data_IF_075965282347
#
_entry.id   IF_075965282347
#
_cell.length_a   1.000
_cell.length_b   1.000
_cell.length_c   1.000
_cell.angle_alpha   90.00
_cell.angle_beta   90.00
_cell.angle_gamma   90.00
#
_symmetry.space_group_name_H-M   'P 1'
#
loop_
_entity.id
_entity.type
_entity.pdbx_description
1 polymer ?
#
# COMPACT_ATOMS: atom_id res chain seq x y z
N UNK A 1 3.91 43.24 8.21
CA UNK A 1 2.81 42.16 7.94
C UNK A 1 1.57 42.13 7.76
N UNK A 2 0.66 42.10 6.90
CA UNK A 2 -0.53 41.69 6.61
C UNK A 2 -0.96 40.47 7.32
N UNK A 3 -1.96 40.46 8.50
CA UNK A 3 -2.18 39.59 9.00
C UNK A 3 -3.13 37.96 8.45
N UNK A 4 -3.42 38.40 7.13
CA UNK A 4 -3.77 37.86 6.35
C UNK A 4 -2.56 36.84 5.45
N UNK A 5 -1.25 38.10 5.04
CA UNK A 5 -0.25 37.12 4.51
C UNK A 5 0.24 36.15 4.99
N UNK A 6 0.36 36.31 6.69
CA UNK A 6 1.22 35.56 7.46
C UNK A 6 0.67 33.94 7.89
N UNK A 7 -0.79 34.48 7.64
CA UNK A 7 -1.52 33.02 7.90
C UNK A 7 -1.78 32.67 5.98
N UNK A 8 -1.52 33.09 5.16
CA UNK A 8 -1.51 31.91 3.85
C UNK A 8 -0.32 31.21 3.50
N UNK A 9 1.11 32.31 4.32
CA UNK A 9 2.80 31.65 4.28
C UNK A 9 2.08 30.45 5.25
N UNK A 10 1.55 30.60 6.39
CA UNK A 10 1.90 29.16 7.06
C UNK A 10 0.95 28.19 6.66
N UNK A 11 -0.14 28.27 5.49
CA UNK A 11 -0.85 27.12 4.90
C UNK A 11 -0.37 26.76 3.51
N UNK A 12 0.51 27.65 2.85
CA UNK A 12 1.80 27.10 2.12
C UNK A 12 2.72 26.14 2.63
N UNK A 13 3.09 26.51 3.84
CA UNK A 13 4.20 25.43 4.30
C UNK A 13 3.53 24.47 4.52
N UNK A 14 2.13 24.02 5.30
CA UNK A 14 1.75 23.05 5.41
C UNK A 14 1.32 22.30 4.17
N UNK A 15 0.53 23.09 3.20
CA UNK A 15 0.68 22.05 2.02
C UNK A 15 1.71 21.93 1.57
N UNK A 16 3.12 22.18 1.43
CA UNK A 16 4.55 21.44 1.21
C UNK A 16 4.78 20.71 2.22
N UNK A 17 5.00 20.84 3.34
CA UNK A 17 4.94 19.75 4.07
C UNK A 17 3.74 18.39 4.04
N UNK A 18 2.74 18.64 3.82
CA UNK A 18 1.89 17.63 3.83
C UNK A 18 2.18 17.10 2.48
N UNK A 19 2.66 17.36 0.87
CA UNK A 19 2.70 16.98 0.17
C UNK A 19 4.33 16.00 0.33
N UNK A 20 5.35 16.48 0.87
CA UNK A 20 6.57 15.69 1.14
C UNK A 20 6.60 14.51 2.45
N UNK A 21 5.37 14.71 2.96
CA UNK A 21 4.86 13.98 4.03
C UNK A 21 3.97 12.24 3.07
N UNK A 22 3.73 12.94 2.04
CA UNK A 22 2.72 11.69 1.58
C UNK A 22 3.78 10.54 1.02
N UNK A 23 5.36 10.64 0.81
CA UNK A 23 6.25 9.67 0.77
C UNK A 23 6.06 8.85 1.81
N UNK A 24 6.09 9.32 2.61
CA UNK A 24 6.02 8.53 3.71
C UNK A 24 4.75 7.39 4.23
N UNK A 25 3.62 7.66 3.60
CA UNK A 25 2.68 7.08 3.66
C UNK A 25 2.92 5.67 3.27
N UNK A 26 2.81 4.66 4.51
CA UNK A 26 2.95 3.30 4.37
C UNK A 26 1.88 2.91 4.27
N UNK A 27 1.10 2.93 2.80
CA UNK A 27 -0.33 2.01 2.71
C UNK A 27 -0.16 1.13 1.54
N UNK A 28 -1.00 0.09 1.97
CA UNK A 28 -0.47 -0.66 1.06
C UNK A 28 -1.73 -0.63 0.00
N UNK A 29 -2.47 -0.47 -0.02
CA UNK A 29 -3.34 0.02 -1.37
C UNK A 29 -4.08 1.60 -1.75
N UNK A 30 -4.47 1.96 -2.92
CA UNK A 30 -4.62 3.21 -3.18
C UNK A 30 -5.03 3.78 -2.68
N UNK A 31 -6.60 2.78 -2.01
CA UNK A 31 -7.76 4.02 -1.17
C UNK A 31 -7.31 3.82 0.00
N UNK A 32 -6.57 2.47 0.59
CA UNK A 32 -5.83 2.93 2.04
C UNK A 32 -4.99 4.46 2.24
N UNK A 33 -4.44 4.44 1.06
CA UNK A 33 -3.03 5.58 1.05
C UNK A 33 -4.09 6.86 0.46
N UNK A 34 -4.98 6.80 0.06
CA UNK A 34 -6.34 8.06 -0.08
C UNK A 34 -6.90 8.53 1.09
N UNK A 35 -7.07 7.41 1.82
CA UNK A 35 -7.94 7.63 3.23
C UNK A 35 -6.94 7.92 4.33
N UNK A 36 -5.83 7.77 4.53
CA UNK A 36 -5.08 8.07 5.41
C UNK A 36 -4.51 9.59 5.06
N UNK A 37 -3.83 10.00 3.64
CA UNK A 37 -3.92 10.87 3.07
C UNK A 37 -5.05 12.02 3.97
N UNK A 38 -6.25 11.87 3.46
CA UNK A 38 -7.84 12.21 3.77
C UNK A 38 -7.70 12.61 5.55
N UNK A 39 -7.36 12.07 6.33
CA UNK A 39 -7.31 12.09 7.39
C UNK A 39 -5.84 12.89 8.38
N UNK A 40 -4.50 12.54 7.26
CA UNK A 40 -3.63 13.40 7.56
C UNK A 40 -3.97 15.32 7.58
N UNK A 41 -4.52 15.45 6.41
CA UNK A 41 -4.81 16.77 5.64
C UNK A 41 -6.16 17.08 6.56
N UNK A 42 -7.38 16.43 6.95
CA UNK A 42 -8.12 16.68 7.80
C UNK A 42 -8.18 17.04 9.00
N UNK A 43 -6.87 16.33 9.67
CA UNK A 43 -6.44 16.70 11.24
C UNK A 43 -6.01 17.93 11.18
N UNK A 44 -5.19 18.28 9.91
CA UNK A 44 -4.45 19.51 10.41
C UNK A 44 -5.34 20.99 9.71
N UNK A 45 -6.42 20.84 9.25
CA UNK A 45 -7.32 21.38 9.01
C UNK A 45 -8.27 21.61 10.45
N UNK A 46 -8.30 20.52 10.91
CA UNK A 46 -9.80 20.70 11.98
C UNK A 46 -8.54 21.88 13.21
N UNK A 47 -7.78 20.97 13.25
CA UNK A 47 -6.62 21.51 15.02
C UNK A 47 -6.16 22.74 14.60
N UNK A 48 -6.41 23.61 13.29
CA UNK A 48 -5.82 24.93 13.45
C UNK A 48 -6.90 25.76 12.28
N UNK A 49 -8.21 26.03 11.91
CA UNK A 49 -8.97 26.03 10.73
C UNK A 49 -8.61 27.80 10.40
N UNK A 50 -8.49 28.28 9.27
CA UNK A 50 -8.05 28.95 8.36
C UNK A 50 -9.11 30.09 8.61
N UNK A 51 -8.97 31.55 9.00
CA UNK A 51 -10.05 32.17 8.74
C UNK A 51 -11.00 32.26 7.67
N UNK A 52 -12.55 32.59 7.56
CA UNK A 52 -12.96 32.15 6.71
C UNK A 52 -13.12 32.82 5.02
N UNK A 53 -12.26 33.94 5.40
CA UNK A 53 -12.29 34.99 4.23
C UNK A 53 -11.18 35.28 3.54
N UNK A 54 -10.22 34.60 4.66
CA UNK A 54 -8.72 34.52 3.74
C UNK A 54 -8.34 33.58 3.02
N UNK A 55 -7.38 33.66 2.15
CA UNK A 55 -7.28 32.75 0.98
C UNK A 55 -6.87 31.85 1.37
N UNK A 56 -6.39 31.70 2.71
CA UNK A 56 -6.12 30.20 3.10
C UNK A 56 -7.02 29.37 2.91
N UNK A 57 -8.01 29.72 3.60
CA UNK A 57 -9.33 29.17 3.06
C UNK A 57 -9.52 27.71 1.89
N UNK A 58 -8.99 28.56 0.87
CA UNK A 58 -8.91 28.50 -0.19
C UNK A 58 -7.71 27.09 -0.81
N UNK A 59 -6.58 27.22 0.14
CA UNK A 59 -5.43 26.01 0.15
C UNK A 59 -6.52 24.86 1.20
N UNK A 60 -6.94 25.38 2.44
CA UNK A 60 -6.82 24.30 3.32
C UNK A 60 -8.45 23.18 2.37
N UNK A 61 -9.44 24.26 1.55
CA UNK A 61 -10.26 23.40 1.29
C UNK A 61 -9.86 22.62 -0.50
N UNK A 62 -8.98 23.18 -0.95
CA UNK A 62 -8.16 22.71 -2.30
C UNK A 62 -7.68 21.55 -1.82
N UNK A 63 -7.11 21.81 -0.65
CA UNK A 63 -6.06 19.97 -0.71
C UNK A 63 -7.27 19.16 -0.30
N UNK A 64 -8.00 19.26 0.21
CA UNK A 64 -9.54 18.54 0.99
C UNK A 64 -10.24 17.94 -0.54
N UNK A 65 -10.13 18.78 -1.19
CA UNK A 65 -10.64 18.65 -2.91
C UNK A 65 -10.40 17.69 -3.65
N UNK A 66 -8.64 18.10 -3.33
CA UNK A 66 -7.38 17.05 -3.76
C UNK A 66 -7.29 15.72 -3.64
N UNK A 67 -7.66 15.51 -2.68
CA UNK A 67 -8.05 14.20 -1.32
C UNK A 67 -9.06 13.53 -2.14
N UNK A 68 -9.88 14.13 -1.72
CA UNK A 68 -11.29 13.25 -1.77
C UNK A 68 -11.44 13.30 -3.51
N UNK A 69 -11.29 13.81 -4.59
CA UNK A 69 -11.12 13.10 -5.72
C UNK A 69 -10.01 12.29 -6.53
N UNK A 70 -9.03 12.27 -5.49
CA UNK A 70 -7.97 11.25 -5.83
C UNK A 70 -8.36 9.64 -5.50
N UNK A 71 -9.46 9.66 -3.82
CA UNK A 71 -10.12 8.88 -3.01
C UNK A 71 -11.36 8.06 -4.02
N UNK A 72 -11.99 9.17 -4.78
CA UNK A 72 -12.88 8.50 -5.86
C UNK A 72 -12.37 8.25 -6.84
N UNK A 73 -11.32 8.43 -7.32
CA UNK A 73 -10.59 7.97 -8.82
C UNK A 73 -10.30 6.70 -8.47
N UNK A 74 -9.77 6.64 -7.30
CA UNK A 74 -8.82 5.09 -7.12
C UNK A 74 -10.65 4.26 -6.69
N UNK A 75 -11.87 4.60 -6.05
CA UNK A 75 -12.80 3.35 -5.94
C UNK A 75 -13.30 3.50 -7.19
N UNK A 76 -13.39 4.49 -8.19
CA UNK A 76 -14.01 4.21 -9.66
C UNK A 76 -12.86 3.37 -10.22
N UNK A 77 -11.68 3.48 -10.37
CA UNK A 77 -10.65 2.81 -11.29
C UNK A 77 -11.03 1.11 -10.40
N UNK A 78 -11.24 0.90 -9.15
CA UNK A 78 -11.39 -0.77 -8.83
C UNK A 78 -12.68 -1.50 -9.41
N UNK A 79 -13.93 -0.54 -8.93
CA UNK A 79 -15.11 -1.14 -10.13
C UNK A 79 -14.92 -1.19 -11.48
N UNK A 80 -14.43 -0.23 -12.09
CA UNK A 80 -14.42 -0.38 -13.66
C UNK A 80 -13.22 -1.10 -14.24
N UNK A 81 -12.08 -1.36 -13.37
CA UNK A 81 -11.04 -2.22 -14.13
C UNK A 81 -11.22 -3.63 -13.54
N UNK A 82 -11.60 -4.27 -14.40
CA UNK A 82 -11.66 -5.89 -13.73
C UNK A 82 -10.76 -7.18 -13.11
N UNK A 83 -9.04 -6.49 -14.34
CA UNK A 83 -7.87 -6.81 -13.77
C UNK A 83 -7.27 -6.38 -12.87
N UNK A 84 -7.15 -7.03 -12.06
CA UNK A 84 -6.34 -6.15 -10.38
C UNK A 84 -4.38 -5.89 -10.71
N UNK A 85 -4.20 -6.47 -12.09
CA UNK A 85 -3.03 -5.78 -12.50
C UNK A 85 -2.90 -4.67 -13.24
N UNK A 86 -4.08 -3.81 -13.99
CA UNK A 86 -4.11 -2.93 -14.57
C UNK A 86 -4.80 -1.95 -13.49
N UNK A 87 -5.08 -2.50 -12.47
CA UNK A 87 -5.65 -1.20 -11.26
C UNK A 87 -4.39 -0.30 -11.05
N UNK A 88 -4.66 1.08 -10.84
CA UNK A 88 -3.69 1.86 -10.41
C UNK A 88 -3.00 1.47 -9.08
N UNK A 89 -1.57 1.73 -9.24
CA UNK A 89 -0.84 1.51 -8.01
C UNK A 89 -0.78 3.04 -7.02
N UNK A 90 -0.35 2.07 -5.66
CA UNK A 90 -0.56 3.77 -5.05
C UNK A 90 0.68 4.35 -5.33
N UNK A 91 1.66 4.20 -5.88
CA UNK A 91 2.31 4.99 -6.64
C UNK A 91 2.15 5.96 -7.99
N UNK A 92 1.13 5.62 -8.40
CA UNK A 92 0.17 6.50 -9.65
C UNK A 92 -1.00 7.26 -8.64
N UNK A 93 -0.84 6.66 -7.79
CA UNK A 93 -2.14 8.08 -7.03
C UNK A 93 -1.34 8.57 -6.18
N UNK A 94 -0.48 8.28 -5.56
CA UNK A 94 0.44 8.90 -5.22
C UNK A 94 0.76 10.15 -5.83
N UNK A 95 1.54 10.03 -7.29
CA UNK A 95 2.29 10.92 -7.92
C UNK A 95 0.56 11.86 -8.79
N UNK A 96 -0.48 11.24 -8.60
CA UNK A 96 -1.59 12.10 -9.49
C UNK A 96 -1.99 12.76 -8.35
N UNK A 97 -2.21 12.34 -7.50
CA UNK A 97 -2.89 13.33 -6.35
C UNK A 97 -1.56 14.19 -5.86
N UNK A 98 -0.20 13.98 -5.94
CA UNK A 98 0.33 15.59 -5.67
C UNK A 98 0.71 16.58 -7.07
N UNK A 99 0.41 16.15 -8.42
CA UNK A 99 -0.10 16.60 -9.48
C UNK A 99 -1.29 18.00 -9.14
N UNK A 100 -2.16 16.96 -8.92
CA UNK A 100 -3.16 17.79 -8.19
C UNK A 100 -3.49 19.13 -6.91
N UNK A 101 -2.75 18.44 -5.88
CA UNK A 101 -2.06 19.60 -4.90
C UNK A 101 -1.00 20.58 -5.66
N UNK A 102 -0.43 20.45 -6.55
CA UNK A 102 0.55 21.29 -7.44
C UNK A 102 -0.46 22.68 -7.69
N UNK A 103 -1.62 22.11 -8.25
CA UNK A 103 -2.80 23.34 -8.90
C UNK A 103 -3.25 24.69 -7.78
N UNK A 104 -3.51 24.08 -6.44
CA UNK A 104 -3.57 24.96 -5.18
C UNK A 104 -2.06 25.45 -5.02
N UNK A 105 -0.93 24.71 -4.63
CA UNK A 105 0.45 25.00 -4.31
C UNK A 105 0.60 26.55 -5.10
N UNK A 106 0.58 26.22 -6.83
CA UNK A 106 0.66 26.90 -7.77
C UNK A 106 0.25 28.62 -7.62
N UNK A 107 -1.07 28.16 -6.68
CA UNK A 107 -2.11 29.39 -7.16
C UNK A 107 -1.63 29.99 -5.58
N UNK A 108 -1.81 29.47 -4.25
CA UNK A 108 -0.91 30.24 -3.20
C UNK A 108 0.29 30.80 -3.25
N UNK A 109 1.27 30.23 -4.02
CA UNK A 109 2.62 31.20 -4.23
C UNK A 109 2.43 32.16 -4.75
N UNK A 110 1.57 32.03 -6.10
CA UNK A 110 1.01 33.41 -6.95
C UNK A 110 1.00 34.17 -5.76
N UNK A 111 -0.50 34.17 -5.07
CA UNK A 111 -0.94 35.04 -4.22
C UNK A 111 0.27 35.50 -3.07
N UNK A 112 0.68 35.34 -2.84
CA UNK A 112 2.14 35.55 -2.22
C UNK A 112 2.63 36.64 -2.86
N UNK A 113 3.32 36.79 -3.58
CA UNK A 113 3.56 37.45 -4.96
C UNK A 113 3.04 38.33 -5.63
N UNK A 114 1.92 38.25 -5.98
CA UNK A 114 0.92 38.91 -6.89
C UNK A 114 -0.01 39.76 -5.90
N UNK A 115 -0.43 39.34 -4.49
CA UNK A 115 -1.33 39.69 -3.60
C UNK A 115 -2.25 38.74 -3.60
N UNK A 116 -3.18 38.82 -2.71
CA UNK A 116 -4.18 37.48 -2.17
C UNK A 116 -5.66 38.09 -3.25
N UNK A 117 -6.20 36.70 -3.49
CA UNK A 117 -7.14 37.45 -4.02
C UNK A 117 -8.61 38.41 -2.86
N UNK A 118 -9.36 39.20 -3.73
CA UNK A 118 -10.01 39.99 -2.84
C UNK A 118 -11.40 38.74 -2.25
N UNK A 119 -11.73 39.28 -0.81
CA UNK A 119 -12.67 38.19 0.17
C UNK A 119 -13.99 38.11 -0.26
N UNK A 120 -14.77 38.60 -1.43
CA UNK A 120 -15.97 38.31 -1.91
C UNK A 120 -15.50 37.62 -3.17
N UNK A 121 -14.37 37.67 -3.57
CA UNK A 121 -13.67 36.12 -4.67
C UNK A 121 -13.61 35.14 -3.92
N UNK A 122 -12.77 35.59 -2.44
CA UNK A 122 -12.50 34.19 -1.53
C UNK A 122 -13.96 33.54 -1.17
N UNK A 123 -15.09 34.46 -0.90
CA UNK A 123 -15.75 33.75 -0.68
C UNK A 123 -17.00 33.12 -1.55
N UNK A 124 -17.02 33.92 -2.73
CA UNK A 124 -17.35 32.71 -3.56
C UNK A 124 -17.07 31.45 -3.83
N UNK A 125 -15.89 31.42 -4.01
CA UNK A 125 -14.54 29.83 -4.30
C UNK A 125 -14.88 29.23 -2.93
N UNK A 126 -14.82 29.44 -1.65
CA UNK A 126 -14.98 28.74 -0.86
C UNK A 126 -16.43 27.79 -0.59
N UNK A 127 -17.52 28.81 -1.43
CA UNK A 127 -18.64 28.59 -1.07
C UNK A 127 -18.59 27.09 -2.40
N UNK A 128 -18.40 27.38 -3.76
CA UNK A 128 -18.23 26.30 -4.47
C UNK A 128 -17.46 25.36 -4.28
N UNK A 129 -16.31 25.60 -3.17
CA UNK A 129 -15.21 23.97 -2.71
C UNK A 129 -16.39 23.36 -1.62
N UNK A 130 -16.58 24.16 -0.95
CA UNK A 130 -17.97 24.03 -0.05
C UNK A 130 -18.82 22.75 -0.25
N UNK A 131 -19.44 23.39 -1.80
CA UNK A 131 -20.33 23.26 -2.35
C UNK A 131 -20.02 21.76 -3.00
N UNK A 132 -18.83 21.45 -3.87
CA UNK A 132 -18.76 20.17 -3.91
C UNK A 132 -17.83 19.57 -3.15
N UNK A 133 -17.55 19.10 -2.24
CA UNK A 133 -17.43 18.58 -0.93
C UNK A 133 -18.51 18.01 -0.10
N UNK A 134 -19.63 19.11 -0.15
CA UNK A 134 -21.38 18.87 0.52
C UNK A 134 -22.46 18.53 -0.46
N UNK A 135 -21.80 17.63 -1.80
CA UNK A 135 -23.55 17.39 -2.73
C UNK A 135 -23.68 15.84 -2.25
N UNK A 136 -23.00 15.66 -1.29
CA UNK A 136 -23.65 14.20 -0.74
C UNK A 136 -24.74 14.23 0.84
N UNK A 137 -25.49 15.51 0.48
CA UNK A 137 -26.12 16.19 1.25
C UNK A 137 -27.75 16.51 1.02
N UNK A 138 -27.77 16.67 -0.59
CA UNK A 138 -29.42 17.08 -0.71
C UNK A 138 -29.89 16.00 -1.47
N UNK A 139 -30.94 15.30 -1.80
CA UNK A 139 -31.92 14.35 -2.44
C UNK A 139 -31.80 15.19 -3.52
N UNK A 140 -31.48 14.91 -5.00
CA UNK A 140 -32.43 15.07 -5.80
C UNK A 140 -31.85 16.86 -6.37
N UNK A 141 -30.82 17.39 -6.14
CA UNK A 141 -29.73 18.18 -6.75
C UNK A 141 -29.11 17.71 -7.49
N UNK A 142 -28.68 18.56 -9.00
CA UNK A 142 -28.04 18.33 -10.10
C UNK A 142 -26.27 17.95 -9.74
N UNK A 143 -25.47 17.86 -10.62
CA UNK A 143 -24.34 16.96 -10.42
C UNK A 143 -23.64 18.79 -10.90
N UNK A 144 -22.62 19.39 -10.07
CA UNK A 144 -22.03 20.31 -10.70
C UNK A 144 -20.61 20.26 -9.87
N UNK A 145 -19.74 18.98 -10.67
CA UNK A 145 -18.11 18.64 -10.56
C UNK A 145 -17.86 17.46 -11.21
N UNK A 146 -16.96 17.56 -12.18
CA UNK A 146 -16.53 16.58 -12.89
C UNK A 146 -16.41 14.80 -12.36
N UNK A 147 -16.71 14.88 -10.93
CA UNK A 147 -16.84 13.34 -10.15
C UNK A 147 -18.53 12.35 -10.30
N UNK A 148 -19.14 13.21 -10.29
CA UNK A 148 -20.11 12.21 -10.89
C UNK A 148 -21.67 11.36 -9.84
N UNK A 149 -20.98 11.49 -8.55
CA UNK A 149 -21.33 10.62 -7.27
C UNK A 149 -22.29 11.15 -6.70
N UNK A 150 -23.22 10.95 -6.56
CA UNK A 150 -24.64 11.19 -5.42
C UNK A 150 -24.71 10.29 -5.10
N UNK A 151 -24.98 10.13 -3.13
CA UNK A 151 -25.40 9.98 -2.12
C UNK A 151 -26.72 9.91 -1.45
N UNK A 152 -27.18 8.90 -1.92
CA UNK A 152 -28.67 8.69 -1.28
C UNK A 152 -28.37 8.31 0.43
N UNK A 153 -29.05 9.08 0.99
CA UNK A 153 -29.34 8.90 2.36
C UNK A 153 -29.81 7.11 2.62
N UNK A 154 -29.81 5.94 3.01
CA UNK A 154 -30.36 4.50 3.29
C UNK A 154 -30.90 4.39 4.66
N UNK A 155 -30.20 4.54 5.44
CA UNK A 155 -30.69 4.31 6.92
C UNK A 155 -30.03 5.17 7.71
N UNK A 156 -30.22 5.25 9.17
CA UNK A 156 -29.33 5.61 9.85
C UNK A 156 -28.83 4.69 11.48
N UNK A 157 -27.48 5.08 11.51
CA UNK A 157 -27.34 3.67 12.78
C UNK A 157 -27.50 4.28 14.07
N UNK A 158 -27.46 3.28 14.76
CA UNK A 158 -27.81 3.43 16.39
C UNK A 158 -25.75 3.70 16.83
N UNK A 159 -25.42 4.67 17.40
CA UNK A 159 -23.82 4.45 18.29
C UNK A 159 -23.31 2.94 18.48
N UNK A 160 -24.15 2.02 19.25
CA UNK A 160 -23.89 0.51 19.49
C UNK A 160 -23.66 -0.16 17.78
N UNK A 161 -24.81 0.27 16.23
CA UNK A 161 -24.52 -0.35 15.57
C UNK A 161 -23.41 0.05 14.62
N UNK A 162 -23.53 1.11 14.98
CA UNK A 162 -22.31 2.01 14.08
C UNK A 162 -20.65 1.63 14.86
N UNK A 163 -20.45 1.82 15.93
CA UNK A 163 -19.69 0.94 16.88
C UNK A 163 -18.80 -0.44 16.16
N UNK A 164 -19.87 -1.15 16.27
CA UNK A 164 -20.01 -2.59 15.93
C UNK A 164 -19.31 -2.74 14.38
N UNK A 165 -20.11 -2.31 13.62
CA UNK A 165 -19.98 -2.49 11.77
C UNK A 165 -18.13 -1.77 11.72
N UNK A 166 -17.85 -0.39 12.55
CA UNK A 166 -17.01 0.33 11.85
C UNK A 166 -15.50 -0.63 12.59
N UNK A 167 -15.79 -1.21 13.83
CA UNK A 167 -14.85 -2.32 14.46
C UNK A 167 -14.36 -3.53 13.54
N UNK A 168 -15.54 -4.19 13.31
CA UNK A 168 -15.43 -5.43 12.36
C UNK A 168 -15.08 -4.73 10.89
N UNK A 169 -15.99 -3.76 10.35
CA UNK A 169 -15.05 -3.42 9.03
C UNK A 169 -13.23 -2.90 9.25
N UNK A 170 -12.75 -2.24 10.20
CA UNK A 170 -11.46 -1.77 10.10
C UNK A 170 -10.30 -3.12 10.60
N UNK A 171 -11.03 -3.71 11.29
CA UNK A 171 -10.75 -5.53 11.69
C UNK A 171 -10.50 -6.24 10.03
N UNK A 172 -11.40 -6.36 9.44
CA UNK A 172 -11.37 -7.17 7.98
C UNK A 172 -10.55 -5.95 7.23
N UNK A 173 -10.59 -4.90 7.03
CA UNK A 173 -9.71 -4.00 6.18
C UNK A 173 -8.07 -3.97 6.45
N UNK A 174 -7.85 -4.18 7.94
CA UNK A 174 -6.30 -4.45 8.58
C UNK A 174 -5.65 -5.71 8.19
N UNK A 175 -7.12 -6.49 7.94
CA UNK A 175 -6.31 -8.21 8.11
C UNK A 175 -6.47 -8.24 5.97
N UNK A 176 -7.35 -7.08 5.05
CA UNK A 176 -6.70 -7.58 3.90
C UNK A 176 -5.54 -6.80 3.54
N UNK A 177 -5.48 -5.26 4.27
CA UNK A 177 -4.14 -4.46 4.20
C UNK A 177 -3.01 -5.02 3.80
N UNK A 178 -3.03 -6.16 4.69
CA UNK A 178 -1.44 -6.83 4.65
C UNK A 178 -1.41 -7.47 2.75
N UNK A 179 -1.44 -6.84 2.32
CA UNK A 179 -0.64 -6.73 0.90
C UNK A 179 0.47 -7.90 0.48
N UNK A 180 1.47 -7.57 1.89
CA UNK A 180 3.08 -8.56 1.94
C UNK A 180 3.35 -10.10 0.72
N UNK A 181 2.21 -10.42 0.51
CA UNK A 181 2.22 -11.60 -0.35
C UNK A 181 2.21 -10.85 -1.70
N UNK A 182 1.16 -9.55 -1.98
CA UNK A 182 0.94 -9.65 -3.57
C UNK A 182 2.26 -8.41 -3.58
N UNK A 183 3.22 -7.92 -2.85
CA UNK A 183 3.95 -7.08 -2.70
C UNK A 183 5.26 -8.58 -2.97
N UNK A 184 5.19 -9.45 -2.50
CA UNK A 184 6.35 -10.46 -3.00
C UNK A 184 6.15 -10.85 -4.21
N UNK A 185 4.79 -10.72 -4.70
CA UNK A 185 4.31 -11.46 -6.03
C UNK A 185 4.71 -10.32 -7.22
N UNK A 186 4.44 -9.25 -6.85
CA UNK A 186 5.08 -7.76 -7.82
C UNK A 186 6.15 -7.82 -7.80
N UNK A 187 7.15 -7.55 -6.88
CA UNK A 187 9.07 -8.01 -6.75
C UNK A 187 8.85 -9.19 -7.66
N UNK A 188 8.51 -10.56 -7.70
CA UNK A 188 8.40 -11.32 -8.09
C UNK A 188 8.47 -11.56 -9.37
N UNK A 189 7.30 -10.70 -10.12
CA UNK A 189 7.24 -10.18 -11.32
C UNK A 189 8.18 -9.67 -12.34
N UNK A 190 8.41 -8.64 -11.48
CA UNK A 190 9.40 -7.33 -11.94
C UNK A 190 10.65 -8.37 -12.39
N UNK A 191 11.54 -9.36 -11.07
CA UNK A 191 12.77 -9.73 -11.39
C UNK A 191 13.10 -11.14 -12.72
N UNK A 192 11.02 -11.40 -12.99
CA UNK A 192 10.54 -12.45 -13.86
C UNK A 192 11.01 -11.54 -15.56
N UNK A 193 10.41 -10.46 -15.09
CA UNK A 193 10.65 -9.48 -16.07
C UNK A 193 11.78 -9.04 -16.39
N UNK A 194 12.81 -8.88 -15.71
CA UNK A 194 14.33 -8.39 -15.90
C UNK A 194 15.09 -9.60 -16.77
N UNK A 195 14.66 -10.90 -15.96
CA UNK A 195 15.24 -12.18 -16.89
C UNK A 195 14.70 -12.20 -17.86
N UNK A 196 13.83 -11.99 -18.34
CA UNK A 196 13.22 -12.02 -19.64
C UNK A 196 13.31 -10.99 -20.75
N UNK A 197 14.10 -9.99 -20.06
CA UNK A 197 14.25 -8.71 -20.99
C UNK A 197 15.92 -9.16 -21.30
N UNK A 198 16.64 -9.82 -20.37
CA UNK A 198 17.82 -9.90 -20.77
C UNK A 198 17.92 -11.47 -21.74
N UNK A 199 16.82 -12.02 -21.51
CA UNK A 199 17.13 -13.35 -22.37
C UNK A 199 16.49 -12.78 -24.13
N UNK A 200 15.40 -11.82 -24.13
CA UNK A 200 15.26 -11.52 -25.26
C UNK A 200 16.27 -10.48 -26.21
N UNK A 201 17.25 -9.49 -25.31
CA UNK A 201 18.17 -9.05 -25.58
C UNK A 201 19.57 -9.76 -25.82
N UNK A 202 19.86 -11.01 -25.07
CA UNK A 202 20.69 -12.16 -25.65
C UNK A 202 20.56 -12.62 -27.23
N UNK A 203 19.03 -13.28 -27.12
CA UNK A 203 18.84 -13.41 -28.58
C UNK A 203 18.40 -12.50 -29.93
N UNK A 204 18.06 -11.08 -29.43
CA UNK A 204 18.66 -10.07 -30.69
C UNK A 204 19.66 -9.80 -30.69
N UNK A 205 20.84 -10.68 -30.30
CA UNK A 205 22.28 -9.80 -30.49
C UNK A 205 22.67 -8.76 -30.58
N UNK A 206 21.44 -8.13 -29.73
CA UNK A 206 21.37 -5.87 -29.47
C UNK A 206 22.88 -5.91 -28.08
N UNK A 207 23.07 -7.05 -27.43
CA UNK A 207 24.30 -6.61 -26.85
C UNK A 207 25.40 -7.24 -26.82
N UNK A 208 26.79 -7.42 -26.85
CA UNK A 208 27.93 -7.77 -26.94
C UNK A 208 28.03 -8.87 -25.86
N UNK A 209 27.84 -10.15 -25.27
CA UNK A 209 28.37 -10.98 -24.21
C UNK A 209 29.85 -10.57 -24.21
N UNK A 210 30.14 -9.94 -24.33
CA UNK A 210 31.60 -9.28 -23.94
C UNK A 210 32.12 -7.96 -24.44
N UNK A 211 31.16 -7.06 -24.11
CA UNK A 211 30.90 -5.73 -23.14
C UNK A 211 30.71 -5.75 -22.26
N UNK A 212 31.83 -5.68 -21.70
CA UNK A 212 32.54 -5.39 -19.87
C UNK A 212 31.12 -4.72 -19.46
N UNK A 213 30.88 -3.37 -19.96
CA UNK A 213 29.53 -2.51 -19.14
C UNK A 213 28.11 -3.17 -19.71
N UNK A 214 27.89 -3.44 -20.31
CA UNK A 214 26.70 -4.21 -20.73
C UNK A 214 26.28 -5.36 -20.09
N UNK A 215 27.48 -6.08 -19.64
CA UNK A 215 27.15 -7.18 -18.65
C UNK A 215 27.26 -6.79 -17.20
N UNK A 216 28.17 -5.38 -17.01
CA UNK A 216 27.64 -5.23 -15.21
C UNK A 216 25.97 -4.65 -15.41
N UNK A 217 25.69 -4.06 -16.19
CA UNK A 217 24.54 -3.08 -16.44
C UNK A 217 23.30 -4.23 -16.41
N UNK A 218 23.68 -5.44 -16.69
CA UNK A 218 22.42 -6.46 -17.12
C UNK A 218 22.50 -7.22 -15.14
N UNK A 219 23.77 -7.39 -14.57
CA UNK A 219 24.26 -8.04 -13.25
C UNK A 219 23.74 -7.30 -12.49
N UNK A 220 24.15 -5.87 -12.21
CA UNK A 220 23.36 -4.87 -11.71
C UNK A 220 21.77 -4.92 -11.52
N UNK A 221 20.88 -4.65 -12.23
CA UNK A 221 19.76 -4.99 -12.75
C UNK A 221 19.20 -6.18 -12.09
N UNK A 222 19.63 -7.17 -12.27
CA UNK A 222 19.63 -8.62 -11.63
C UNK A 222 19.68 -8.57 -10.22
N UNK A 223 20.76 -7.97 -9.69
CA UNK A 223 21.02 -7.66 -8.66
C UNK A 223 20.01 -6.95 -7.74
N UNK A 224 19.71 -6.13 -8.22
CA UNK A 224 18.85 -5.04 -7.76
C UNK A 224 17.00 -5.42 -7.45
N UNK A 225 17.00 -5.94 -8.65
CA UNK A 225 15.56 -7.44 -8.80
C UNK A 225 15.64 -8.19 -6.93
N UNK A 226 16.70 -9.23 -7.11
CA UNK A 226 16.83 -10.08 -6.39
C UNK A 226 17.01 -9.52 -5.00
N UNK A 227 17.13 -8.28 -4.63
CA UNK A 227 17.13 -7.31 -3.43
C UNK A 227 15.95 -7.02 -3.35
N UNK A 228 15.16 -6.51 -4.10
CA UNK A 228 13.93 -6.43 -4.02
C UNK A 228 13.01 -7.35 -3.27
N UNK A 229 13.10 -8.35 -4.06
CA UNK A 229 12.54 -9.56 -3.80
C UNK A 229 12.96 -10.31 -2.11
N UNK A 230 13.65 -10.27 -1.85
CA UNK A 230 14.37 -10.81 -0.97
C UNK A 230 13.93 -9.76 0.19
N UNK A 231 13.85 -8.37 0.18
CA UNK A 231 13.63 -7.74 0.98
C UNK A 231 11.75 -7.23 1.24
N UNK A 232 11.41 -7.88 0.49
CA UNK A 232 10.15 -7.73 0.34
C UNK A 232 9.42 -9.47 1.01
N UNK A 233 10.09 -10.59 1.28
CA UNK A 233 10.07 -11.65 2.03
C UNK A 233 10.44 -10.93 3.74
N UNK A 234 11.24 -10.42 3.79
CA UNK A 234 11.96 -10.22 4.85
C UNK A 234 11.29 -8.74 5.72
N UNK A 235 10.44 -7.93 4.81
CA UNK A 235 9.58 -6.75 5.23
C UNK A 235 7.89 -7.89 5.72
N UNK A 236 7.54 -8.67 5.06
CA UNK A 236 6.36 -9.52 5.37
C UNK A 236 5.99 -10.14 6.88
N UNK A 237 7.89 -10.67 7.25
CA UNK A 237 8.17 -11.55 8.26
C UNK A 237 7.80 -10.03 9.82
N UNK A 238 8.66 -9.02 9.51
CA UNK A 238 8.83 -7.99 10.41
C UNK A 238 7.44 -7.36 10.84
N UNK A 239 6.72 -6.85 9.67
CA UNK A 239 5.62 -6.44 9.78
C UNK A 239 4.62 -7.22 10.08
N UNK A 240 4.58 -8.89 9.73
CA UNK A 240 3.49 -9.55 10.63
C UNK A 240 4.01 -9.45 11.84
N UNK A 241 4.81 -9.85 12.48
CA UNK A 241 5.21 -9.99 14.21
C UNK A 241 5.16 -8.66 14.51
N UNK A 242 5.07 -7.19 13.96
CA UNK A 242 5.04 -6.00 14.80
C UNK A 242 3.87 -5.90 14.50
N UNK A 243 2.87 -6.34 13.90
CA UNK A 243 0.99 -6.49 13.68
C UNK A 243 0.83 -7.11 15.17
N UNK A 244 1.24 -8.26 15.34
CA UNK A 244 0.98 -9.15 16.35
C UNK A 244 1.17 -8.70 17.41
N UNK A 245 2.14 -7.91 18.42
CA UNK A 245 3.31 -7.27 18.97
C UNK A 245 2.18 -6.30 19.41
N UNK A 246 1.80 -5.53 18.36
CA UNK A 246 1.03 -4.06 18.58
C UNK A 246 -0.39 -4.75 18.83
N UNK A 247 -1.14 -5.34 18.42
CA UNK A 247 -2.46 -6.05 18.75
C UNK A 247 -2.45 -6.62 19.87
N UNK A 248 -1.73 -7.63 20.15
CA UNK A 248 -1.52 -8.62 21.29
C UNK A 248 -0.55 -8.19 22.68
N UNK A 249 0.22 -7.28 22.45
CA UNK A 249 1.10 -7.08 23.16
C UNK A 249 2.51 -8.04 22.75
N UNK A 250 3.17 -7.03 23.25
CA UNK A 250 5.09 -7.47 23.04
C UNK A 250 5.11 -9.17 23.42
N UNK A 251 4.54 -9.44 24.57
CA UNK A 251 5.43 -10.36 25.54
C UNK A 251 4.10 -11.61 25.65
N UNK A 252 3.01 -11.30 24.48
CA UNK A 252 1.59 -12.01 24.82
C UNK A 252 1.63 -13.34 23.67
N UNK A 253 1.18 -14.86 23.77
CA UNK A 253 0.97 -15.91 23.34
C UNK A 253 0.94 -15.86 21.53
N UNK A 254 0.10 -14.93 21.45
CA UNK A 254 -0.32 -14.74 20.15
C UNK A 254 1.09 -14.18 19.41
N UNK A 255 1.66 -12.98 19.80
CA UNK A 255 3.12 -12.66 19.42
C UNK A 255 3.83 -13.88 19.41
N UNK A 256 4.26 -14.44 20.03
CA UNK A 256 5.64 -15.51 19.85
C UNK A 256 4.94 -16.69 19.12
N UNK A 257 3.59 -16.93 19.17
CA UNK A 257 3.20 -17.77 17.77
C UNK A 257 3.69 -17.39 16.68
N UNK A 258 3.93 -16.30 16.36
CA UNK A 258 3.65 -15.46 15.29
C UNK A 258 5.03 -15.75 14.85
N UNK A 259 5.48 -15.30 15.50
CA UNK A 259 7.59 -15.71 15.53
C UNK A 259 7.97 -16.81 15.12
N UNK A 260 7.49 -17.81 16.02
CA UNK A 260 7.82 -19.24 15.53
C UNK A 260 7.44 -19.72 14.70
N UNK A 261 6.43 -19.07 13.65
CA UNK A 261 5.85 -19.66 12.53
C UNK A 261 6.27 -19.20 11.68
N UNK A 262 7.10 -18.02 11.59
CA UNK A 262 8.42 -18.17 10.92
C UNK A 262 9.44 -18.29 11.09
N UNK A 263 9.66 -18.97 11.82
CA UNK A 263 10.92 -19.73 12.84
C UNK A 263 10.58 -20.93 11.87
N UNK A 264 9.63 -21.66 11.95
CA UNK A 264 9.16 -23.24 11.50
C UNK A 264 9.41 -22.76 9.78
N UNK A 265 9.09 -21.75 9.30
CA UNK A 265 9.27 -21.67 8.02
C UNK A 265 10.59 -21.71 7.29
N UNK A 266 11.45 -21.08 8.07
CA UNK A 266 13.05 -21.26 8.23
C UNK A 266 13.75 -22.66 8.39
N UNK A 267 13.16 -23.35 9.11
CA UNK A 267 13.49 -24.70 9.60
C UNK A 267 12.72 -25.78 8.63
N UNK A 268 11.63 -25.50 8.07
CA UNK A 268 11.44 -26.43 6.58
C UNK A 268 11.09 -26.25 5.60
N UNK A 269 11.50 -24.96 5.29
CA UNK A 269 11.38 -24.52 3.70
C UNK A 269 12.64 -23.83 3.15
N UNK A 270 13.77 -24.60 2.74
CA UNK A 270 15.21 -24.47 2.16
C UNK A 270 15.30 -23.32 1.16
N UNK A 271 14.08 -22.68 0.70
CA UNK A 271 14.17 -21.83 -0.35
C UNK A 271 13.78 -20.14 0.92
N UNK A 272 12.39 -20.37 1.39
CA UNK A 272 12.06 -19.28 2.07
C UNK A 272 13.62 -18.99 2.77
N UNK A 273 14.45 -19.70 3.84
CA UNK A 273 15.32 -19.85 4.93
C UNK A 273 16.26 -19.19 3.92
N UNK A 274 17.16 -19.25 2.70
CA UNK A 274 18.16 -18.69 1.95
C UNK A 274 17.77 -17.30 1.34
N UNK A 275 16.34 -17.48 0.83
CA UNK A 275 16.24 -16.18 0.62
C UNK A 275 16.21 -14.94 1.54
N UNK A 276 15.02 -15.66 2.67
CA UNK A 276 15.63 -14.55 4.00
C UNK A 276 17.03 -13.94 4.50
N UNK A 277 18.11 -15.07 4.51
CA UNK A 277 19.33 -15.07 4.55
C UNK A 277 20.18 -14.19 3.39
N UNK A 278 19.51 -14.40 2.36
CA UNK A 278 20.56 -13.26 1.39
C UNK A 278 20.35 -12.03 1.10
N UNK A 279 19.13 -10.88 1.75
CA UNK A 279 18.86 -9.98 1.80
C UNK A 279 20.33 -8.99 2.62
N UNK A 280 20.35 -9.54 3.83
CA UNK A 280 21.98 -8.63 4.65
C UNK A 280 22.36 -8.36 3.86
N UNK A 281 23.34 -9.54 3.25
CA UNK A 281 24.85 -9.20 1.90
C UNK A 281 23.97 -8.75 1.37
N UNK A 282 23.28 -8.79 0.91
CA UNK A 282 22.98 -7.73 -0.77
C UNK A 282 22.81 -6.37 -0.58
N UNK A 283 22.07 -6.44 0.51
CA UNK A 283 22.16 -5.11 0.95
C UNK A 283 23.52 -4.21 1.38
N UNK A 284 23.96 -5.13 1.76
CA UNK A 284 25.87 -4.59 2.37
C UNK A 284 26.54 -4.22 0.78
N UNK A 285 25.64 -4.45 -0.02
CA UNK A 285 26.43 -4.61 -1.37
C UNK A 285 27.63 -5.94 -1.73
N UNK A 286 27.56 -6.88 -0.91
CA UNK A 286 28.31 -7.84 -1.20
C UNK A 286 28.14 -8.78 -2.16
N UNK A 287 29.31 -8.43 -3.13
CA UNK A 287 29.43 -8.76 -4.61
C UNK A 287 29.39 -10.50 -4.84
N UNK A 288 30.13 -11.38 -4.05
CA UNK A 288 30.52 -12.59 -3.81
C UNK A 288 29.16 -13.60 -3.77
N UNK A 289 28.04 -12.93 -3.25
CA UNK A 289 26.53 -13.80 -2.98
C UNK A 289 26.15 -14.15 -4.44
N UNK A 290 26.31 -13.52 -5.21
CA UNK A 290 25.61 -14.11 -6.35
C UNK A 290 26.81 -14.12 -7.52
N UNK A 291 26.27 -15.42 -8.12
CA UNK A 291 26.78 -16.11 -9.42
C UNK A 291 25.99 -16.05 -10.66
N UNK A 292 26.13 -15.04 -11.72
CA UNK A 292 25.21 -15.00 -12.23
C UNK A 292 25.79 -15.72 -13.80
N UNK A 293 24.90 -16.47 -14.55
CA UNK A 293 25.03 -17.33 -15.76
C UNK A 293 24.45 -16.61 -16.87
N UNK A 294 24.83 -16.30 -17.57
CA UNK A 294 24.27 -15.39 -18.34
C UNK A 294 24.61 -15.82 -19.96
N UNK A 295 23.93 -16.90 -20.42
CA UNK A 295 24.62 -17.49 -21.88
C UNK A 295 24.42 -16.89 -23.08
N UNK A 296 24.70 -16.09 -23.82
CA UNK A 296 24.32 -16.47 -25.24
C UNK A 296 24.82 -17.44 -26.03
N UNK A 297 23.71 -18.16 -26.84
CA UNK A 297 23.91 -19.36 -27.82
C UNK A 297 23.57 -18.95 -28.92
N UNK A 298 24.25 -19.48 -30.22
CA UNK A 298 24.18 -19.15 -31.53
C UNK A 298 22.82 -20.00 -32.03
N UNK A 299 22.60 -21.19 -31.38
CA UNK A 299 21.85 -22.19 -31.68
C UNK A 299 21.51 -22.68 -30.30
N UNK A 300 20.31 -23.13 -30.28
CA UNK A 300 19.70 -23.36 -28.68
C UNK A 300 18.92 -21.77 -28.23
N UNK A 301 18.27 -21.94 -27.03
CA UNK A 301 18.06 -21.30 -26.23
C UNK A 301 19.00 -20.39 -25.48
N UNK A 302 18.83 -18.94 -24.93
CA UNK A 302 19.75 -18.25 -24.35
C UNK A 302 19.54 -18.49 -23.02
N UNK A 303 19.97 -18.73 -22.22
CA UNK A 303 20.25 -19.24 -20.35
C UNK A 303 20.50 -17.89 -19.63
N UNK A 304 19.16 -17.66 -18.78
CA UNK A 304 19.65 -16.65 -17.64
C UNK A 304 19.35 -17.43 -15.98
N UNK A 305 20.56 -17.41 -15.42
CA UNK A 305 20.07 -18.10 -13.84
C UNK A 305 21.17 -17.14 -13.24
N UNK A 306 20.53 -16.91 -11.94
CA UNK A 306 21.31 -15.93 -10.76
C UNK A 306 21.51 -17.42 -9.62
N UNK A 307 22.68 -17.70 -9.43
CA UNK A 307 22.95 -18.56 -8.49
C UNK A 307 23.30 -18.53 -7.21
N UNK A 308 23.23 -18.47 -5.92
CA UNK A 308 23.58 -18.17 -4.90
C UNK A 308 24.76 -19.22 -4.24
N UNK A 309 25.54 -18.33 -3.56
CA UNK A 309 26.56 -18.92 -2.62
C UNK A 309 26.40 -19.40 -1.60
N UNK A 310 25.69 -20.40 -1.51
CA UNK A 310 25.10 -20.63 0.24
C UNK A 310 26.69 -21.16 0.90
N UNK A 311 28.09 -21.52 0.54
CA UNK A 311 28.71 -21.41 1.21
C UNK A 311 29.19 -20.28 1.92
N UNK A 312 29.55 -19.16 1.16
CA UNK A 312 29.54 -17.82 1.46
C UNK A 312 28.59 -17.38 2.39
N UNK A 313 27.39 -17.55 2.29
CA UNK A 313 26.19 -17.04 3.26
C UNK A 313 26.29 -17.54 4.33
N UNK A 314 26.85 -18.87 4.75
CA UNK A 314 26.90 -19.94 5.89
C UNK A 314 27.64 -19.29 6.56
N UNK A 315 28.69 -18.55 5.79
CA UNK A 315 30.23 -18.43 6.87
C UNK A 315 29.93 -16.73 7.19
N UNK A 316 29.12 -16.50 6.30
CA UNK A 316 28.73 -14.67 7.05
C UNK A 316 27.92 -14.52 7.81
N UNK A 317 27.14 -15.92 8.35
CA UNK A 317 26.51 -15.66 8.59
C UNK A 317 26.90 -16.28 10.57
N UNK A 318 27.61 -16.67 10.49
CA UNK A 318 28.55 -16.99 11.41
C UNK A 318 29.44 -16.28 12.22
N UNK A 319 29.48 -15.19 11.33
CA UNK A 319 30.17 -14.15 11.84
C UNK A 319 29.23 -12.48 12.30
N UNK A 320 28.54 -12.75 11.93
CA UNK A 320 27.05 -12.01 12.45
C UNK A 320 26.48 -12.37 13.36
N UNK A 321 26.51 -11.47 14.33
CA UNK A 321 25.09 -11.93 15.18
C UNK A 321 23.65 -12.30 15.09
N UNK A 322 23.28 -12.52 13.99
CA UNK A 322 22.28 -12.45 12.70
C UNK A 322 21.82 -13.45 13.12
N UNK A 323 20.44 -13.59 14.46
CA UNK A 323 19.74 -14.85 14.27
C UNK A 323 19.21 -15.63 13.69
N UNK A 324 19.81 -15.74 12.52
CA UNK A 324 18.39 -16.46 11.11
C UNK A 324 19.20 -17.44 10.78
N UNK A 325 20.24 -17.70 10.69
CA UNK A 325 20.69 -19.19 10.30
C UNK A 325 21.31 -19.82 11.88
N UNK A 326 20.15 -20.27 12.51
CA UNK A 326 20.31 -21.13 13.86
C UNK A 326 21.45 -22.24 13.36
N UNK A 327 22.39 -22.38 14.52
CA UNK A 327 23.49 -23.27 13.99
C UNK A 327 23.26 -25.27 14.06
N UNK A 328 22.72 -25.80 13.44
CA UNK A 328 22.83 -26.78 13.90
C UNK A 328 22.12 -27.74 12.93
N UNK A 329 22.17 -27.26 11.23
CA UNK A 329 21.86 -28.12 9.94
C UNK A 329 23.12 -28.09 9.23
N UNK A 330 23.53 -29.55 8.65
CA UNK A 330 24.69 -29.39 8.27
C UNK A 330 24.59 -28.32 6.98
N UNK A 331 25.35 -27.02 6.33
CA UNK A 331 25.31 -27.12 4.88
C UNK A 331 25.84 -28.46 4.13
N UNK A 332 24.82 -29.21 3.53
CA UNK A 332 25.52 -30.21 2.29
C UNK A 332 25.90 -29.25 1.52
N UNK A 333 27.18 -29.23 0.50
CA UNK A 333 27.95 -28.90 -0.47
C UNK A 333 26.96 -29.09 -1.31
N UNK A 334 26.03 -28.77 -1.76
CA UNK A 334 24.78 -28.84 -2.52
C UNK A 334 25.32 -28.00 -4.08
N UNK A 335 25.12 -27.91 -5.10
CA UNK A 335 25.61 -26.98 -6.09
C UNK A 335 24.64 -25.97 -5.40
N UNK A 336 25.16 -24.35 -6.48
CA UNK A 336 24.76 -23.02 -5.79
C UNK A 336 23.69 -23.52 -6.77
N UNK A 337 22.40 -22.95 -5.47
CA UNK A 337 20.60 -22.82 -5.91
C UNK A 337 20.12 -21.91 -7.03
N UNK A 338 19.36 -21.48 -7.90
CA UNK A 338 19.48 -21.00 -8.75
C UNK A 338 17.91 -20.27 -7.71
N UNK A 339 18.17 -19.13 -7.60
CA UNK A 339 17.40 -17.72 -6.87
C UNK A 339 16.05 -17.63 -7.48
N UNK A 340 15.87 -18.08 -9.04
CA UNK A 340 15.02 -17.81 -9.51
C UNK A 340 13.76 -19.21 -9.12
N UNK A 341 14.19 -20.30 -9.35
CA UNK A 341 13.34 -21.70 -8.79
C UNK A 341 13.23 -21.32 -7.58
N UNK A 342 13.62 -20.75 -6.76
CA UNK A 342 13.88 -20.68 -4.86
C UNK A 342 12.15 -19.56 -4.92
N UNK A 343 12.77 -18.59 -5.52
CA UNK A 343 11.50 -17.20 -5.57
C UNK A 343 10.47 -18.00 -6.27
N UNK A 344 10.37 -19.01 -6.98
CA UNK A 344 9.03 -19.22 -7.73
C UNK A 344 8.58 -20.34 -6.82
N UNK A 345 9.38 -21.28 -6.16
CA UNK A 345 9.36 -22.47 -5.00
C UNK A 345 8.72 -21.58 -3.85
N UNK A 346 8.60 -20.57 -3.41
CA UNK A 346 8.67 -19.75 -1.81
C UNK A 346 7.14 -19.40 -1.68
N UNK A 347 6.50 -18.76 -3.22
CA UNK A 347 4.93 -18.17 -3.24
C UNK A 347 4.14 -19.28 -2.49
N UNK A 348 4.10 -20.58 -2.55
CA UNK A 348 2.81 -21.49 -1.97
C UNK A 348 3.30 -21.75 -0.63
N UNK A 349 4.80 -21.90 0.14
CA UNK A 349 4.72 -21.65 1.55
C UNK A 349 4.54 -20.76 2.14
N UNK A 350 4.79 -19.24 1.50
CA UNK A 350 3.79 -18.07 2.27
C UNK A 350 2.79 -17.96 1.93
N UNK A 351 2.23 -18.65 1.46
CA UNK A 351 0.42 -18.42 0.98
C UNK A 351 -0.08 -19.33 1.93
N UNK A 352 0.42 -20.86 2.37
CA UNK A 352 0.14 -21.74 3.58
C UNK A 352 0.57 -20.28 5.03
N UNK A 353 1.23 -20.12 4.99
CA UNK A 353 1.98 -18.94 6.07
C UNK A 353 0.91 -17.94 6.27
N UNK A 354 0.61 -17.70 5.49
CA UNK A 354 -0.22 -16.45 5.39
C UNK A 354 -2.11 -16.70 5.72
N UNK A 355 -2.42 -18.09 5.57
CA UNK A 355 -3.33 -18.54 6.21
C UNK A 355 -3.11 -19.18 7.66
N UNK A 356 -2.78 -19.39 8.08
CA UNK A 356 -1.89 -19.81 9.16
C UNK A 356 -1.90 -17.94 10.20
N UNK A 357 -1.27 -17.55 9.92
CA UNK A 357 -1.43 -15.69 10.58
C UNK A 357 -2.93 -15.38 10.60
N UNK A 358 -3.04 -15.36 9.49
CA UNK A 358 -5.05 -14.83 9.51
C UNK A 358 -5.51 -15.38 10.52
N UNK A 359 -5.42 -16.15 10.76
CA UNK A 359 -5.94 -17.91 11.68
C UNK A 359 -5.57 -17.08 13.17
N UNK A 360 -4.43 -16.64 13.54
CA UNK A 360 -4.21 -15.75 14.68
C UNK A 360 -4.33 -14.53 15.02
N UNK A 361 -4.24 -14.16 14.12
CA UNK A 361 -3.93 -12.09 14.15
C UNK A 361 -5.91 -11.90 14.00
N UNK A 362 -6.40 -12.36 13.34
CA UNK A 362 -8.05 -12.72 12.91
C UNK A 362 -8.72 -13.39 13.72
N UNK A 363 -9.14 -14.33 14.71
CA UNK A 363 -9.92 -15.46 15.35
C UNK A 363 -11.84 -15.17 14.75
N UNK A 364 -11.34 -13.92 14.94
CA UNK A 364 -13.07 -13.72 14.97
C UNK A 364 -13.50 -13.28 12.90
N UNK A 365 -12.47 -13.35 12.55
CA UNK A 365 -13.14 -13.20 10.86
C UNK A 365 -14.31 -13.21 10.35
N UNK A 366 -14.96 -14.65 11.40
CA UNK A 366 -16.33 -15.10 10.84
C UNK A 366 -17.83 -14.11 11.13
N UNK A 367 -17.19 -13.58 12.19
CA UNK A 367 -18.01 -12.92 13.26
C UNK A 367 -18.03 -11.37 12.55
N UNK A 368 -16.61 -11.16 12.15
CA UNK A 368 -16.46 -9.52 11.30
C UNK A 368 -16.82 -9.67 9.93
N UNK A 369 -17.26 -10.58 9.18
CA UNK A 369 -17.87 -10.72 8.04
C UNK A 369 -19.27 -10.83 8.34
N UNK A 370 -19.79 -11.13 9.13
CA UNK A 370 -21.28 -11.38 9.66
C UNK A 370 -21.93 -9.89 9.79
N UNK A 371 -21.27 -9.35 10.32
CA UNK A 371 -20.71 -8.16 10.80
C UNK A 371 -21.00 -7.03 9.40
N UNK A 372 -20.10 -6.79 8.77
CA UNK A 372 -20.56 -6.35 7.62
C UNK A 372 -21.30 -6.58 6.60
N UNK A 373 -21.58 -7.95 6.48
CA UNK A 373 -22.68 -8.20 5.50
C UNK A 373 -24.03 -7.62 6.29
N UNK A 374 -24.20 -7.75 7.47
CA UNK A 374 -25.22 -7.11 8.40
C UNK A 374 -25.50 -5.05 7.84
N UNK A 375 -24.28 -5.15 7.36
CA UNK A 375 -23.97 -3.64 7.29
C UNK A 375 -24.37 -3.36 5.62
N UNK A 376 -24.05 -4.72 4.72
CA UNK A 376 -23.86 -4.15 3.60
C UNK A 376 -25.39 -4.55 2.80
N UNK A 377 -26.01 -5.37 3.78
CA UNK A 377 -27.88 -5.76 3.39
C UNK A 377 -28.12 -4.63 3.64
N UNK A 378 -27.98 -3.48 4.81
CA UNK A 378 -28.65 -2.43 4.79
C UNK A 378 -28.59 -1.32 3.64
N UNK A 379 -28.13 -1.40 3.08
CA UNK A 379 -27.75 -1.09 1.19
C UNK A 379 -29.00 -1.73 0.56
N UNK A 380 -29.36 -2.74 0.97
CA UNK A 380 -30.54 -3.26 -0.04
C UNK A 380 -30.38 -3.91 -1.17
N UNK A 381 -28.93 -3.62 -1.82
CA UNK A 381 -28.62 -4.64 -3.17
C UNK A 381 -28.08 -3.62 -4.05
N UNK A 382 -28.44 -2.28 -3.51
CA UNK A 382 -28.49 -1.52 -5.14
C UNK A 382 -26.97 -0.88 -5.29
N UNK A 383 -26.74 -1.00 -6.76
CA UNK A 383 -25.00 -1.02 -7.59
C UNK A 383 -25.25 0.61 -7.08
N UNK A 384 -23.88 0.85 -6.56
CA UNK A 384 -23.07 1.81 -5.75
C UNK A 384 -21.99 2.27 -5.28
N UNK A 385 -21.80 2.99 -4.61
CA UNK A 385 -20.69 3.37 -3.56
C UNK A 385 -21.44 2.90 -1.96
N UNK A 386 -20.77 2.19 -1.29
CA UNK A 386 -21.74 2.06 0.12
C UNK A 386 -20.18 3.43 0.91
N UNK A 387 -21.02 3.68 1.43
CA UNK A 387 -20.74 4.88 2.43
C UNK A 387 -20.86 5.14 3.65
N UNK A 388 -20.08 5.57 5.07
CA UNK A 388 -20.97 6.03 6.07
C UNK A 388 -21.36 7.62 6.33
N UNK A 389 -21.67 7.92 6.93
CA UNK A 389 -21.35 9.55 7.15
C UNK A 389 -22.36 9.40 8.57
N UNK A 390 -21.48 10.57 8.96
CA UNK A 390 -21.77 10.87 10.91
C UNK A 390 -23.10 11.76 10.78
N UNK A 391 -23.72 11.31 12.27
CA UNK A 391 -25.34 11.85 12.44
C UNK A 391 -25.41 13.35 12.55
N UNK A 392 -26.44 13.93 11.95
CA UNK A 392 -26.77 14.50 12.05
C UNK A 392 -27.00 15.68 13.59
N UNK A 393 -25.50 16.39 13.58
CA UNK A 393 -25.46 16.98 14.80
C UNK A 393 -24.06 16.84 15.69
N UNK A 394 -23.32 15.92 15.45
CA UNK A 394 -21.93 15.67 15.77
C UNK A 394 -20.88 16.40 15.09
N UNK A 395 -20.43 16.88 16.28
CA UNK A 395 -19.19 18.16 16.16
C UNK A 395 -18.10 17.58 14.99
N UNK A 396 -17.70 16.63 15.11
CA UNK A 396 -16.67 16.38 14.30
C UNK A 396 -17.81 15.63 12.66
N UNK A 397 -17.61 16.43 12.02
CA UNK A 397 -18.81 16.31 10.61
C UNK A 397 -17.43 15.97 9.12
N UNK A 398 -16.85 14.54 9.34
CA UNK A 398 -16.35 14.67 7.78
C UNK A 398 -16.57 15.54 6.62
N UNK A 399 -15.88 16.06 5.91
CA UNK A 399 -16.27 17.23 4.63
C UNK A 399 -16.99 15.54 3.55
N UNK A 400 -16.32 14.16 3.79
CA UNK A 400 -16.84 13.30 3.01
C UNK A 400 -16.97 12.45 3.81
N UNK A 401 -18.06 11.56 4.01
CA UNK A 401 -18.40 9.86 4.44
C UNK A 401 -17.15 9.35 3.85
N UNK A 402 -16.53 8.49 4.36
CA UNK A 402 -15.38 7.89 4.55
C UNK A 402 -16.17 6.25 3.58
N UNK A 403 -15.68 6.30 2.46
CA UNK A 403 -16.46 5.09 1.97
C UNK A 403 -15.41 3.65 2.52
N UNK A 404 -16.53 2.57 2.10
CA UNK A 404 -16.07 1.64 2.22
C UNK A 404 -15.06 1.06 1.35
N UNK A 405 -13.83 0.48 1.34
CA UNK A 405 -12.98 -0.22 0.57
C UNK A 405 -13.72 -1.35 -0.01
N UNK A 406 -13.85 -1.16 -1.70
CA UNK A 406 -14.52 -1.69 -2.42
C UNK A 406 -13.96 -3.32 -2.08
N UNK A 407 -12.22 -3.64 -1.67
CA UNK A 407 -12.06 -4.78 -1.75
C UNK A 407 -12.24 -5.45 -0.36
N UNK A 408 -12.89 -4.99 1.29
CA UNK A 408 -13.40 -5.43 1.82
C UNK A 408 -14.92 -5.81 1.41
N UNK A 409 -15.78 -5.24 0.47
CA UNK A 409 -16.66 -5.21 0.06
C UNK A 409 -16.65 -6.59 -0.62
N UNK A 410 -15.87 -6.61 -1.55
CA UNK A 410 -15.34 -7.91 -2.74
C UNK A 410 -15.14 -9.32 -1.55
N UNK A 411 -14.53 -8.88 -0.38
CA UNK A 411 -14.10 -10.28 0.22
C UNK A 411 -15.12 -10.39 1.00
N UNK A 412 -15.83 -9.64 1.74
CA UNK A 412 -17.06 -9.86 2.32
C UNK A 412 -18.03 -10.62 1.56
N UNK A 413 -18.18 -10.26 0.01
CA UNK A 413 -19.48 -11.40 -0.38
C UNK A 413 -18.60 -12.66 -1.26
N UNK A 414 -17.72 -12.67 -1.57
CA UNK A 414 -17.05 -13.94 -1.55
C UNK A 414 -16.65 -15.03 -0.60
N UNK A 415 -16.44 -14.77 0.91
CA UNK A 415 -16.53 -15.43 1.94
C UNK A 415 -17.14 -16.62 2.28
N UNK A 416 -16.73 -17.75 1.74
CA UNK A 416 -17.61 -19.13 2.17
C UNK A 416 -16.56 -19.41 3.55
N UNK A 417 -17.85 -19.83 4.24
CA UNK A 417 -16.65 -20.20 5.80
C UNK A 417 -16.04 -21.64 5.21
N UNK A 418 -14.92 -21.47 5.87
CA UNK A 418 -14.38 -22.79 5.89
C UNK A 418 -14.76 -23.72 6.59
N UNK A 419 -15.66 -24.68 5.67
CA UNK A 419 -15.76 -25.61 6.39
C UNK A 419 -14.57 -26.93 6.96
N UNK A 420 -14.72 -27.11 8.15
CA UNK A 420 -13.53 -27.63 9.23
C UNK A 420 -12.97 -26.99 10.27
N UNK A 421 -14.26 -26.50 11.51
CA UNK A 421 -13.48 -26.03 12.64
C UNK A 421 -15.25 -26.25 13.55
N UNK A 422 -15.19 -27.78 13.77
CA UNK A 422 -15.64 -28.39 14.59
C UNK A 422 -14.62 -28.91 15.48
#
# INVERSE_FOLDING_TARGET
>A
MDSDQVGLDLWVDRLDAFILAMDAIDADDPFDFCADAWEIWQSAVAADPPPERSAAVLVALGGLQAVAHAMTASTLDFYRTADAGQRASVATVNRSLKACLGTPRRESTRWLCDGAPAADEVSARSATLVASLQTTKTPGAAPISDSGIVFDKVCALTDTENRRYREAYDRLRTMLGRESLRHIADESDVLSDVVLGIVLDLQASRGSTFDEQVMAERTDTLRSAVLSVTGAIRAHREQSVAAARRTFGRDSAPARTVEALFDELAQTSDSYRWLSALHEPLQRGDTDVLRYHLTARRHGAPEVDVRMDRNFLAHAAMSTAGTWLRPGRPVTPSEDASVLEMVKAVGPVLDSAQQRLDAILYPDVTRDVVAVRELVARFGGKKGLDALNAAPGSTHKPWMPPHLSPRVLSFVRTFDQPAHLV
#
